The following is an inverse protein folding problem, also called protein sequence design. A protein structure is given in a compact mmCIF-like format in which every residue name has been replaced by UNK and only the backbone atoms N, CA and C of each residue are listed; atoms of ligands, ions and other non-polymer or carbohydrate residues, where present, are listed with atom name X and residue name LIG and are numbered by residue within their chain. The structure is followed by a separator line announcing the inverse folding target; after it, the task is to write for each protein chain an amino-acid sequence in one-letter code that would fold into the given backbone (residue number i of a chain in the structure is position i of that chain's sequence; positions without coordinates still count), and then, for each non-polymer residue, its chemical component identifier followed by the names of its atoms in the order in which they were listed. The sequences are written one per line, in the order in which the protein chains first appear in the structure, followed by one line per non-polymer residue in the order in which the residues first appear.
data_IF_815650574751
#
_entry.id   IF_815650574751
#
_cell.length_a   1.000
_cell.length_b   1.000
_cell.length_c   1.000
_cell.angle_alpha   90.00
_cell.angle_beta   90.00
_cell.angle_gamma   90.00
#
_symmetry.space_group_name_H-M   'P 1'
#
loop_
_entity.id
_entity.type
_entity.pdbx_description
1 polymer ?
#
# COMPACT_ATOMS: atom_id res chain seq x y z
N UNK A 1 -39.80 3.04 1.21
CA UNK A 1 -38.71 3.06 1.97
C UNK A 1 -38.60 0.67 2.29
N UNK A 2 -37.68 0.42 1.36
CA UNK A 2 -37.33 -0.84 1.57
C UNK A 2 -37.06 -1.28 2.99
N UNK A 3 -37.84 -2.47 3.73
CA UNK A 3 -37.53 -3.21 4.93
C UNK A 3 -36.29 -4.03 4.26
N UNK A 4 -36.05 -4.06 5.65
CA UNK A 4 -34.52 -5.45 5.82
C UNK A 4 -35.20 -5.80 6.70
N UNK A 5 -35.15 -7.03 6.54
CA UNK A 5 -35.89 -8.21 7.70
C UNK A 5 -34.87 -8.84 8.22
N UNK A 6 -33.51 -8.80 7.90
CA UNK A 6 -32.02 -9.19 8.96
C UNK A 6 -32.11 -8.49 9.98
N UNK A 7 -32.48 -6.54 9.94
CA UNK A 7 -31.97 -5.64 11.00
C UNK A 7 -33.28 -5.58 11.68
N UNK A 8 -34.65 -5.90 10.68
CA UNK A 8 -36.09 -5.86 11.43
C UNK A 8 -36.31 -3.91 11.40
N UNK A 9 -36.13 -3.01 10.33
CA UNK A 9 -36.34 -1.68 10.33
C UNK A 9 -36.86 -1.80 8.63
N UNK A 10 -37.10 0.11 8.39
CA UNK A 10 -36.98 0.37 7.33
C UNK A 10 -35.50 1.03 6.65
N UNK A 11 -35.09 0.77 5.87
CA UNK A 11 -33.79 0.87 5.28
C UNK A 11 -34.03 2.66 4.65
N UNK A 12 -33.30 3.01 5.34
CA UNK A 12 -33.03 4.75 4.52
C UNK A 12 -32.62 4.67 3.38
N UNK A 13 -32.66 5.57 2.27
CA UNK A 13 -32.41 5.65 0.82
C UNK A 13 -31.14 5.06 0.71
N UNK A 14 -30.60 4.37 -0.23
CA UNK A 14 -29.34 4.02 -0.50
C UNK A 14 -29.02 2.72 0.64
N UNK A 15 -29.06 2.42 1.55
CA UNK A 15 -28.92 1.43 2.45
C UNK A 15 -28.81 -0.05 1.80
N UNK A 16 -27.85 -0.75 1.95
CA UNK A 16 -27.80 -1.76 1.29
C UNK A 16 -27.13 -2.94 2.68
N UNK A 17 -27.78 -4.51 2.81
CA UNK A 17 -27.81 -5.06 3.62
C UNK A 17 -26.18 -6.22 3.71
N UNK A 18 -25.37 -5.99 3.76
CA UNK A 18 -23.99 -6.65 4.27
C UNK A 18 -24.48 -8.53 4.94
N UNK A 19 -24.49 -9.27 4.04
CA UNK A 19 -25.15 -10.61 4.45
C UNK A 19 -23.49 -11.55 4.97
N UNK A 20 -21.93 -10.43 4.98
CA UNK A 20 -21.26 -11.01 5.60
C UNK A 20 -20.59 -10.54 7.00
N UNK A 21 -21.34 -8.96 7.03
CA UNK A 21 -20.69 -8.44 8.46
C UNK A 21 -22.36 -8.20 8.98
N UNK A 22 -23.71 -9.23 8.72
CA UNK A 22 -24.96 -9.10 8.87
C UNK A 22 -25.12 -7.64 9.62
N UNK A 23 -25.30 -6.35 8.95
CA UNK A 23 -25.57 -5.12 9.16
C UNK A 23 -25.86 -4.17 8.27
N UNK A 24 -26.71 -3.17 7.75
CA UNK A 24 -27.16 -2.19 7.07
C UNK A 24 -26.31 -1.39 7.11
N UNK A 25 -25.63 -0.91 5.80
CA UNK A 25 -24.87 -0.05 5.63
C UNK A 25 -25.26 1.31 4.51
N UNK A 26 -25.31 2.83 4.78
CA UNK A 26 -25.61 3.36 4.60
C UNK A 26 -25.05 3.82 3.34
N UNK A 27 -25.47 4.14 2.05
CA UNK A 27 -24.46 4.68 0.44
C UNK A 27 -23.49 2.84 0.46
N UNK A 28 -24.15 2.13 1.00
CA UNK A 28 -23.23 0.87 0.62
C UNK A 28 -21.98 0.75 -0.40
N UNK A 29 -21.37 0.84 -0.78
CA UNK A 29 -20.71 0.56 -2.21
C UNK A 29 -20.12 -1.07 -2.19
N UNK A 30 -19.31 -1.19 -1.17
CA UNK A 30 -19.17 -3.25 -0.73
C UNK A 30 -18.54 -3.51 -0.14
N UNK A 31 -17.95 -4.66 0.68
CA UNK A 31 -17.58 -5.48 1.48
C UNK A 31 -16.64 -5.69 1.05
N UNK A 32 -15.25 -4.70 2.16
CA UNK A 32 -13.74 -4.98 1.38
C UNK A 32 -12.96 -6.25 2.36
N UNK A 33 -12.83 -7.81 2.00
CA UNK A 33 -12.32 -8.49 2.39
C UNK A 33 -10.66 -8.48 2.96
N UNK A 34 -10.19 -7.35 2.52
CA UNK A 34 -8.79 -6.45 2.56
C UNK A 34 -8.75 -5.83 3.90
N UNK A 35 -9.68 -5.40 4.19
CA UNK A 35 -9.50 -4.12 5.65
C UNK A 35 -10.99 -5.37 6.62
N UNK A 36 -11.10 -6.23 6.29
CA UNK A 36 -12.49 -7.14 6.59
C UNK A 36 -13.59 -6.34 6.91
N UNK A 37 -13.88 -5.45 6.37
CA UNK A 37 -14.96 -4.72 6.82
C UNK A 37 -15.70 -3.85 5.77
N UNK A 38 -17.36 -3.31 5.83
CA UNK A 38 -18.05 -2.80 4.94
C UNK A 38 -17.74 -1.61 4.58
N UNK A 39 -17.42 -0.96 3.24
CA UNK A 39 -17.39 0.38 2.79
C UNK A 39 -18.67 0.85 2.58
N UNK A 40 -18.89 2.03 3.27
CA UNK A 40 -20.09 3.20 2.41
C UNK A 40 -19.71 4.56 3.00
N UNK A 41 -21.06 5.07 3.18
CA UNK A 41 -20.69 6.50 3.40
C UNK A 41 -19.61 7.06 4.54
N UNK A 42 -19.64 6.50 5.62
CA UNK A 42 -18.82 6.95 6.67
C UNK A 42 -17.51 6.98 6.42
N UNK A 43 -17.33 6.06 5.99
CA UNK A 43 -15.53 5.19 6.08
C UNK A 43 -14.89 5.50 4.16
N UNK A 44 -16.01 5.54 3.55
CA UNK A 44 -15.52 6.28 1.99
C UNK A 44 -14.32 6.92 1.98
N UNK A 45 -14.25 8.25 2.50
CA UNK A 45 -13.14 8.96 2.39
C UNK A 45 -11.58 8.20 2.79
N UNK A 46 -11.68 7.88 4.07
CA UNK A 46 -10.58 6.66 4.85
C UNK A 46 -10.16 5.86 3.86
N UNK A 47 -11.15 4.92 3.59
CA UNK A 47 -10.62 3.99 2.22
C UNK A 47 -9.87 4.19 0.75
N UNK A 48 -10.60 5.54 0.44
CA UNK A 48 -10.01 6.45 -0.41
C UNK A 48 -8.45 6.67 -0.48
N UNK A 49 -8.36 7.10 0.93
CA UNK A 49 -6.76 7.71 1.29
C UNK A 49 -6.24 6.78 1.79
N UNK A 50 -6.65 5.59 2.15
CA UNK A 50 -5.99 4.33 1.56
C UNK A 50 -4.91 3.47 0.68
N UNK A 51 -6.11 3.72 -0.38
CA UNK A 51 -5.84 3.42 -1.47
C UNK A 51 -4.32 4.26 -2.36
N UNK A 52 -5.09 5.23 -1.48
CA UNK A 52 -3.63 6.47 -2.34
C UNK A 52 -2.60 6.18 -1.94
N UNK A 53 -2.56 6.55 -0.56
CA UNK A 53 -0.81 5.91 0.52
C UNK A 53 -0.66 4.82 -0.24
N UNK A 54 -1.09 3.24 -0.46
CA UNK A 54 -0.74 2.31 -0.47
C UNK A 54 -0.03 2.62 -1.98
N UNK A 55 -0.67 3.03 -3.17
CA UNK A 55 -0.44 3.69 -4.27
C UNK A 55 0.93 4.04 -4.45
N UNK A 56 0.80 5.43 -3.65
CA UNK A 56 2.23 5.99 -3.54
C UNK A 56 3.45 5.05 -2.56
N UNK A 57 3.35 4.37 -1.64
CA UNK A 57 4.04 3.60 -0.99
C UNK A 57 5.17 2.40 -1.96
N UNK A 58 4.02 1.36 -2.78
CA UNK A 58 4.20 0.79 -4.07
C UNK A 58 5.07 1.58 -5.04
N UNK A 59 4.77 2.89 -5.66
CA UNK A 59 5.35 3.46 -6.40
C UNK A 59 6.88 3.82 -6.01
N UNK A 60 7.03 4.58 -4.48
CA UNK A 60 8.19 4.86 -4.01
C UNK A 60 9.17 3.70 -3.68
N UNK A 61 8.53 2.31 -3.43
CA UNK A 61 9.26 1.04 -3.32
C UNK A 61 9.46 0.95 -4.52
N UNK A 62 8.96 0.65 -5.52
CA UNK A 62 9.43 0.26 -7.02
C UNK A 62 10.56 1.39 -7.36
N UNK A 63 10.56 2.62 -7.50
CA UNK A 63 11.26 3.65 -8.09
C UNK A 63 12.69 3.22 -6.99
N UNK A 64 12.47 2.92 -5.69
CA UNK A 64 14.00 2.72 -4.87
C UNK A 64 14.72 1.42 -5.39
N UNK A 65 13.83 -0.13 -5.37
CA UNK A 65 14.47 -0.92 -6.01
C UNK A 65 15.24 -0.81 -7.16
N UNK A 66 14.45 0.05 -8.42
CA UNK A 66 15.19 0.72 -9.50
C UNK A 66 16.66 1.32 -9.37
N UNK A 67 16.41 2.13 -8.49
CA UNK A 67 17.30 3.10 -7.97
C UNK A 67 18.77 2.43 -7.53
N UNK A 68 18.17 1.37 -6.81
CA UNK A 68 19.46 0.46 -5.95
C UNK A 68 19.77 -0.91 -7.10
N UNK A 69 19.00 -0.90 -8.04
CA UNK A 69 19.80 -2.35 -8.82
C UNK A 69 20.33 -1.21 -10.02
N UNK A 70 19.61 -0.22 -10.46
CA UNK A 70 20.56 0.53 -11.77
C UNK A 70 22.10 1.31 -10.98
N UNK A 71 22.02 1.46 -9.56
CA UNK A 71 23.14 2.05 -9.03
C UNK A 71 24.44 0.80 -8.09
N UNK A 72 23.84 -0.23 -8.60
CA UNK A 72 25.06 -1.43 -8.54
C UNK A 72 24.89 -2.68 -9.96
N UNK A 73 24.69 -1.87 -10.84
CA UNK A 73 25.41 -2.66 -12.21
C UNK A 73 26.62 -3.18 -12.35
N UNK A 74 27.52 -2.17 -11.88
CA UNK A 74 29.14 -2.93 -12.04
C UNK A 74 29.22 -4.22 -10.73
N UNK A 75 28.37 -4.42 -10.27
CA UNK A 75 29.13 -5.60 -9.18
C UNK A 75 28.68 -6.50 -9.69
N UNK A 76 28.68 -7.74 -8.88
CA UNK A 76 28.14 -9.15 -9.51
C UNK A 76 27.19 -9.52 -9.06
N UNK A 77 26.26 -10.51 -9.27
CA UNK A 77 25.17 -10.79 -8.90
C UNK A 77 24.76 -11.15 -7.40
N UNK A 78 24.17 -10.25 -6.70
CA UNK A 78 24.53 -10.93 -5.24
C UNK A 78 22.99 -10.96 -4.63
N UNK A 79 22.74 -11.67 -3.71
CA UNK A 79 21.19 -11.98 -2.92
C UNK A 79 20.79 -11.11 -2.95
N UNK A 80 21.17 -9.56 -2.66
CA UNK A 80 20.04 -8.39 -2.41
C UNK A 80 19.92 -8.10 -3.85
N UNK A 81 20.75 -8.15 -4.76
CA UNK A 81 20.06 -7.71 -5.76
C UNK A 81 19.09 -8.60 -6.37
N UNK A 82 19.12 -9.76 -6.14
CA UNK A 82 17.90 -11.02 -6.91
C UNK A 82 17.21 -10.82 -5.51
N UNK A 83 16.84 -10.51 -4.07
CA UNK A 83 15.74 -9.77 -3.56
C UNK A 83 15.38 -8.73 -4.18
N UNK A 84 15.80 -7.60 -4.08
CA UNK A 84 15.41 -6.35 -4.54
C UNK A 84 14.40 -6.46 -5.77
N UNK A 85 14.96 -7.31 -6.48
CA UNK A 85 14.23 -7.73 -8.37
C UNK A 85 13.06 -8.59 -8.06
N UNK A 86 12.78 -9.20 -6.77
CA UNK A 86 11.50 -10.00 -6.69
C UNK A 86 10.79 -9.12 -6.25
N UNK A 87 11.29 -8.58 -5.41
CA UNK A 87 10.48 -7.32 -4.32
C UNK A 87 9.68 -6.08 -5.58
N UNK A 88 10.49 -5.58 -6.13
CA UNK A 88 9.86 -4.39 -7.28
C UNK A 88 9.12 -5.37 -8.36
N UNK A 89 9.36 -6.98 -8.58
CA UNK A 89 8.33 -7.64 -9.16
C UNK A 89 7.07 -7.73 -8.51
N UNK A 90 7.29 -8.25 -7.17
CA UNK A 90 5.91 -8.15 -6.40
C UNK A 90 5.04 -6.73 -6.15
N UNK A 91 6.22 -6.22 -6.24
CA UNK A 91 5.45 -4.53 -6.08
C UNK A 91 4.59 -4.41 -7.19
N UNK A 92 5.19 -4.51 -8.09
CA UNK A 92 4.97 -4.10 -10.03
C UNK A 92 3.34 -4.75 -10.16
N UNK A 93 3.33 -5.88 -9.42
CA UNK A 93 2.16 -6.70 -9.50
C UNK A 93 1.07 -6.85 -8.62
N UNK A 94 1.42 -6.17 -7.31
CA UNK A 94 0.08 -5.50 -6.14
C UNK A 94 -0.06 -4.00 -6.95
N UNK A 95 0.34 -3.58 -7.69
CA UNK A 95 0.48 -1.94 -8.14
C UNK A 95 -0.63 -1.88 -9.22
N UNK A 96 -0.87 -2.42 -9.98
CA UNK A 96 -2.11 -2.98 -10.96
C UNK A 96 -3.44 -3.42 -10.39
N UNK A 97 -3.73 -3.93 -9.53
CA UNK A 97 -5.31 -4.34 -8.86
C UNK A 97 -5.14 -2.81 -8.27
N UNK A 98 -4.33 -2.26 -7.28
CA UNK A 98 -4.57 -1.07 -6.63
C UNK A 98 -4.93 -0.26 -7.69
N UNK A 99 -4.10 0.33 -8.70
CA UNK A 99 -4.41 1.16 -9.63
C UNK A 99 -6.39 0.86 -10.10
N UNK A 100 -6.33 -0.43 -10.78
CA UNK A 100 -7.79 -1.14 -11.39
C UNK A 100 -8.78 -0.24 -9.85
N UNK A 101 -8.40 -0.99 -8.55
CA UNK A 101 -9.73 -0.40 -7.63
C UNK A 101 -9.97 0.90 -7.80
N UNK A 102 -8.69 1.76 -7.33
CA UNK A 102 -8.80 3.29 -7.68
C UNK A 102 -9.14 3.98 -8.70
N UNK A 103 -8.87 3.19 -9.81
CA UNK A 103 -9.90 3.94 -11.00
C UNK A 103 -11.08 3.80 -11.14
N UNK A 104 -12.14 2.16 -10.33
CA UNK A 104 -13.06 2.06 -10.24
C UNK A 104 -13.55 3.51 -9.63
N UNK A 105 -13.38 3.63 -8.39
CA UNK A 105 -13.14 4.45 -7.43
C UNK A 105 -13.29 5.78 -7.98
N UNK A 106 -12.61 6.43 -8.37
CA UNK A 106 -12.92 7.47 -9.28
C UNK A 106 -13.49 7.78 -10.08
N UNK A 107 -14.26 7.18 -11.05
CA UNK A 107 -14.83 6.74 -12.38
C UNK A 107 -16.27 6.97 -11.35
N UNK A 108 -16.56 6.22 -10.30
CA UNK A 108 -17.62 5.98 -9.37
C UNK A 108 -18.03 7.50 -8.75
N UNK A 109 -17.09 8.26 -8.29
CA UNK A 109 -17.32 9.46 -8.10
C UNK A 109 -16.95 10.55 -8.68
N UNK A 110 -16.48 10.66 -9.99
CA UNK A 110 -16.59 11.44 -10.88
C UNK A 110 -17.39 11.62 -12.00
N UNK A 111 -18.27 10.38 -12.03
CA UNK A 111 -19.15 10.16 -12.99
C UNK A 111 -21.31 10.55 -12.05
N UNK A 112 -20.63 10.66 -10.46
CA UNK A 112 -21.52 11.12 -9.81
C UNK A 112 -23.09 11.06 -9.80
N UNK A 113 -23.53 10.02 -10.63
CA UNK A 113 -24.69 9.87 -11.97
C UNK A 113 -25.10 8.40 -11.46
N UNK A 114 -26.06 8.65 -11.18
CA UNK A 114 -26.97 6.94 -11.11
C UNK A 114 -26.77 6.24 -10.13
N UNK A 115 -26.57 6.64 -8.44
CA UNK A 115 -27.23 6.37 -7.53
C UNK A 115 -28.18 7.17 -7.22
N UNK A 116 -28.86 7.86 -7.47
CA UNK A 116 -30.32 8.77 -6.73
C UNK A 116 -31.50 7.76 -7.60
N UNK A 117 -30.78 7.51 -8.85
CA UNK A 117 -32.13 6.69 -8.96
C UNK A 117 -32.23 5.08 -9.13
N UNK A 118 -33.50 4.26 -8.19
CA UNK A 118 -33.74 3.39 -7.70
C UNK A 118 -33.17 2.32 -7.95
N UNK A 119 -32.49 1.62 -6.80
CA UNK A 119 -32.17 0.07 -6.61
C UNK A 119 -33.40 -0.11 -5.53
N UNK A 120 -34.35 -0.39 -6.10
CA UNK A 120 -35.67 -1.18 -5.09
C UNK A 120 -35.47 -2.81 -5.81
N UNK A 121 -34.18 -3.46 -5.28
CA UNK A 121 -34.28 -4.74 -4.83
C UNK A 121 -34.61 -5.24 -3.39
N UNK A 122 -35.49 -6.08 -3.04
CA UNK A 122 -35.83 -6.27 -1.80
C UNK A 122 -35.37 -7.85 -1.50
N UNK A 123 -35.81 -8.54 -0.24
CA UNK A 123 -35.05 -9.88 -0.09
C UNK A 123 -35.16 -9.67 1.55
N UNK A 124 -35.59 -10.83 1.99
CA UNK A 124 -35.35 -11.72 3.46
C UNK A 124 -34.31 -11.91 3.96
N UNK A 125 -34.20 -12.09 4.91
CA UNK A 125 -34.38 -12.75 6.40
C UNK A 125 -34.05 -12.10 7.81
N UNK A 126 -34.45 -11.99 8.90
CA UNK A 126 -33.98 -11.44 10.53
C UNK A 126 -32.50 -12.28 10.70
N UNK A 127 -31.86 -11.79 11.48
CA UNK A 127 -31.26 -12.02 12.81
C UNK A 127 -30.34 -11.67 13.65
N UNK A 128 -30.36 -10.97 15.24
CA UNK A 128 -28.94 -10.90 16.23
C UNK A 128 -27.91 -9.91 15.83
N UNK A 129 -28.48 -8.83 17.05
CA UNK A 129 -27.57 -7.63 16.95
C UNK A 129 -25.77 -7.46 17.40
N UNK A 130 -24.77 -7.02 16.76
CA UNK A 130 -23.53 -6.84 17.43
C UNK A 130 -22.99 -5.51 17.03
N UNK A 131 -22.60 -4.47 17.10
CA UNK A 131 -21.58 -3.27 16.51
C UNK A 131 -20.48 -3.79 16.49
N UNK A 132 -19.55 -3.29 15.68
CA UNK A 132 -18.57 -3.51 15.67
C UNK A 132 -18.18 -1.93 15.87
N UNK A 133 -17.01 -1.60 16.37
CA UNK A 133 -17.00 -0.38 17.11
C UNK A 133 -16.76 0.92 16.03
N UNK A 134 -17.64 1.68 15.47
CA UNK A 134 -17.59 2.94 14.83
C UNK A 134 -16.30 3.90 15.17
N UNK A 135 -15.55 3.61 16.20
CA UNK A 135 -14.46 4.69 16.44
C UNK A 135 -13.00 4.17 16.47
N UNK A 136 -13.20 2.46 16.10
CA UNK A 136 -11.61 1.83 16.00
C UNK A 136 -10.96 1.75 14.02
N UNK A 137 -12.29 1.44 13.42
CA UNK A 137 -11.88 1.60 12.09
C UNK A 137 -10.98 2.40 11.53
N UNK A 138 -12.23 4.01 11.83
CA UNK A 138 -11.47 5.11 10.85
C UNK A 138 -10.45 5.23 11.46
N UNK A 139 -9.47 5.33 13.19
CA UNK A 139 -8.36 5.85 13.56
C UNK A 139 -7.56 4.31 12.66
N UNK A 140 -8.21 3.61 12.60
CA UNK A 140 -6.82 2.26 12.19
C UNK A 140 -6.27 2.76 10.65
N UNK A 141 -7.10 2.75 9.82
CA UNK A 141 -7.24 3.18 8.44
C UNK A 141 -6.63 4.10 8.37
N UNK A 142 -6.78 5.55 8.98
CA UNK A 142 -5.74 6.49 8.84
C UNK A 142 -4.11 6.64 9.50
N UNK A 143 -3.76 5.39 10.94
CA UNK A 143 -2.99 5.08 11.25
C UNK A 143 -2.19 4.02 10.02
N UNK A 144 -2.73 3.12 9.61
CA UNK A 144 -2.13 2.46 8.01
C UNK A 144 -1.49 3.17 6.94
N UNK A 145 -2.46 4.23 6.54
CA UNK A 145 -2.44 5.22 5.79
C UNK A 145 -0.85 6.26 6.12
N UNK A 146 -0.84 6.75 7.21
CA UNK A 146 0.21 7.33 7.60
C UNK A 146 1.55 6.78 7.89
N UNK A 147 1.32 5.24 8.51
CA UNK A 147 2.20 4.66 8.45
C UNK A 147 2.70 3.92 6.98
N UNK A 148 2.09 3.48 6.08
CA UNK A 148 2.43 3.81 4.54
C UNK A 148 3.32 4.78 3.67
N UNK A 149 3.03 5.91 4.32
CA UNK A 149 3.68 6.83 3.88
C UNK A 149 5.17 7.38 4.46
N UNK A 150 4.69 6.88 6.24
CA UNK A 150 6.14 6.81 6.30
C UNK A 150 7.09 6.28 6.80
N UNK A 151 6.72 4.44 5.97
CA UNK A 151 7.79 3.82 5.27
C UNK A 151 8.37 4.28 4.07
N UNK A 152 7.50 4.77 2.73
CA UNK A 152 7.88 4.83 1.73
C UNK A 152 8.95 6.31 2.40
N UNK A 153 8.98 7.42 2.75
CA UNK A 153 9.69 8.36 3.12
C UNK A 153 11.21 7.80 3.74
N UNK A 154 11.20 6.66 4.95
CA UNK A 154 12.19 6.14 5.39
C UNK A 154 12.91 5.11 4.42
N UNK A 155 12.14 4.55 3.53
CA UNK A 155 12.97 4.23 2.09
C UNK A 155 13.79 4.63 1.29
N UNK A 156 12.87 5.77 0.86
CA UNK A 156 13.76 6.82 -0.02
C UNK A 156 14.76 7.23 0.94
N UNK A 157 14.76 7.37 1.77
CA UNK A 157 16.07 8.25 2.92
C UNK A 157 16.98 7.08 2.97
N UNK A 158 16.76 6.19 3.34
CA UNK A 158 17.99 4.72 3.63
C UNK A 158 18.46 4.71 1.96
N UNK A 159 17.76 4.52 0.99
CA UNK A 159 18.73 4.51 -0.56
C UNK A 159 19.36 5.68 -0.85
N UNK A 160 18.52 6.63 -0.79
CA UNK A 160 19.45 7.87 -1.30
C UNK A 160 20.67 8.08 -0.36
N UNK A 161 20.76 7.27 1.08
CA UNK A 161 22.06 7.52 2.07
C UNK A 161 23.06 6.40 1.63
N UNK A 162 22.58 5.19 1.45
CA UNK A 162 23.60 4.02 0.88
C UNK A 162 24.21 4.16 -0.10
N UNK A 163 23.41 4.85 -1.10
CA UNK A 163 23.87 5.28 -2.65
C UNK A 163 25.23 6.13 -2.24
N UNK A 164 25.12 7.29 -1.48
CA UNK A 164 25.59 8.65 -1.53
C UNK A 164 26.72 8.22 -0.41
N UNK A 165 26.77 7.49 0.08
CA UNK A 165 27.96 6.65 1.06
C UNK A 165 28.77 6.36 0.64
N UNK A 166 28.33 5.09 -0.87
CA UNK A 166 28.83 4.36 -1.62
C UNK A 166 29.80 5.06 -2.90
N UNK A 167 28.96 6.48 -3.33
CA UNK A 167 29.70 7.51 -3.81
C UNK A 167 30.84 8.78 -3.16
N UNK A 168 30.84 7.88 -2.20
CA UNK A 168 32.14 8.66 -1.27
C UNK A 168 33.61 8.17 -2.01
N UNK A 169 34.20 9.41 -2.29
CA UNK A 169 35.74 8.28 -2.85
C UNK A 169 36.15 8.25 -1.15
N UNK A 170 36.47 6.44 -0.91
CA UNK A 170 37.55 5.95 -0.34
C UNK A 170 39.27 6.22 -0.29
N UNK A 171 39.37 7.44 0.06
CA UNK A 171 40.34 8.49 -0.07
C UNK A 171 41.74 8.33 1.35
N UNK A 172 41.49 7.57 1.91
CA UNK A 172 41.93 7.03 2.94
C UNK A 172 42.66 6.02 3.64
N UNK A 173 43.68 4.92 1.92
CA UNK A 173 44.06 4.11 2.52
C UNK A 173 44.99 3.46 1.28
N UNK A 174 45.85 4.75 1.00
CA UNK A 174 46.93 4.78 0.09
C UNK A 174 48.30 5.25 0.66
N UNK A 175 48.43 6.00 1.47
CA UNK A 175 49.41 6.84 1.76
C UNK A 175 50.60 6.24 2.87
N UNK A 176 50.33 4.68 3.55
CA UNK A 176 51.33 4.31 4.04
C UNK A 176 52.28 3.04 2.69
N UNK A 177 52.79 3.33 1.74
CA UNK A 177 54.15 3.16 1.04
C UNK A 177 55.11 2.12 1.82
N UNK A 178 54.38 0.58 1.60
CA UNK A 178 55.82 0.42 2.21
C UNK A 178 57.02 -0.02 1.05
N UNK A 179 57.89 0.35 1.33
CA UNK A 179 59.00 0.61 -0.05
C UNK A 179 59.50 -1.02 -0.47
N UNK A 180 59.20 -1.50 -1.45
CA UNK A 180 60.11 -2.46 -2.13
C UNK A 180 61.22 -2.11 -2.81
N UNK A 181 62.30 -2.37 -1.75
CA UNK A 181 63.66 -2.61 -2.53
C UNK A 181 64.73 -3.73 -2.26
N UNK A 182 64.31 -4.32 -3.33
CA UNK A 182 65.09 -5.47 -3.92
C UNK A 182 66.20 -5.41 -4.14
N UNK A 183 67.01 -5.77 -3.72
CA UNK A 183 69.23 -6.34 -4.31
C UNK A 183 69.66 -6.93 -3.53
N UNK A 184 69.75 -8.54 -4.09
CA UNK A 184 70.89 -9.03 -4.19
C UNK A 184 71.63 -9.01 -3.32
N UNK A 185 72.28 -9.89 -2.33
CA UNK A 185 73.40 -10.82 -2.50
C UNK A 185 74.12 -12.04 -2.08
N UNK A 186 74.26 -12.58 -2.60
CA UNK A 186 74.96 -14.15 -3.18
C UNK A 186 76.37 -14.39 -2.96
N UNK A 187 76.62 -15.64 -2.00
CA UNK A 187 78.62 -15.94 -1.82
C UNK A 187 78.74 -14.39 -0.94
N UNK A 188 79.23 -15.40 0.15
CA UNK A 188 79.77 -16.64 0.87
C UNK A 188 79.53 -17.03 1.65
#
# INVERSE_FOLDING_TARGET
MPWCHQCNFHRPPRTLHCKTCNICVEEFDHHSRWVNNCIGHRNFRLFLLLLVSLCLYLVALIVTCVIFVVRTTDMSLSLDKILTIIVAVLATGALLPVIFELLVQAVAVSTARRLYEVQEFDHHCKWTNNCVGHRNISVFMLLLGSLCLYLAAQLVTCVTFLVHTRDLPFSLDKTMGYPHSAKDLHWE
#
